data_IF_420497329342
#
_entry.id   IF_420497329342
#
_cell.length_a   1.000
_cell.length_b   1.000
_cell.length_c   1.000
_cell.angle_alpha   90.00
_cell.angle_beta   90.00
_cell.angle_gamma   90.00
#
_symmetry.space_group_name_H-M   'P 1'
#
loop_
_entity.id
_entity.type
_entity.pdbx_description
1 polymer ?
#
# COMPACT_ATOMS: atom_id res chain seq x y z
N UNK A 1 30.41 0.31 3.85
CA UNK A 1 29.25 -1.12 3.14
C UNK A 1 28.44 -1.08 3.72
N UNK A 2 27.18 -0.98 3.68
CA UNK A 2 25.41 -0.94 4.02
C UNK A 2 25.52 -2.96 3.72
N UNK A 3 24.96 -3.38 5.20
CA UNK A 3 25.05 -4.63 5.32
C UNK A 3 23.41 -4.95 4.30
N UNK A 4 23.43 -5.90 3.51
CA UNK A 4 22.09 -6.30 2.68
C UNK A 4 21.47 -6.79 3.98
N UNK A 5 19.81 -6.51 4.01
CA UNK A 5 18.96 -7.83 5.09
C UNK A 5 17.89 -8.15 4.26
N UNK A 6 17.79 -7.95 2.74
CA UNK A 6 17.28 -8.11 2.04
C UNK A 6 17.25 -8.37 0.97
N UNK A 7 17.74 -9.57 0.07
CA UNK A 7 18.13 -10.31 -1.43
C UNK A 7 16.86 -11.37 -1.60
N UNK A 8 16.94 -10.37 -2.88
CA UNK A 8 15.82 -11.28 -3.37
C UNK A 8 16.47 -11.54 -5.27
N UNK A 9 16.44 -12.95 -5.27
CA UNK A 9 16.98 -12.83 -7.29
C UNK A 9 15.78 -13.93 -8.13
N UNK A 10 15.58 -13.51 -9.31
CA UNK A 10 14.19 -14.31 -9.66
C UNK A 10 13.27 -14.51 -9.47
N UNK A 11 12.65 -14.19 -8.36
CA UNK A 11 11.79 -14.26 -7.61
C UNK A 11 10.49 -14.17 -8.19
N UNK A 12 9.39 -14.95 -8.37
CA UNK A 12 7.94 -15.50 -9.30
C UNK A 12 7.04 -16.67 -8.46
N UNK A 13 6.23 -16.25 -8.33
CA UNK A 13 4.51 -16.31 -8.12
C UNK A 13 3.32 -16.50 -9.13
N UNK A 14 3.38 -18.05 -9.11
CA UNK A 14 2.06 -18.36 -9.82
C UNK A 14 0.91 -18.81 -9.27
N UNK A 15 -0.37 -18.42 -9.09
CA UNK A 15 -1.45 -18.93 -8.73
C UNK A 15 -2.11 -19.87 -9.69
N UNK A 16 -2.90 -21.14 -9.35
CA UNK A 16 -4.13 -21.67 -10.12
C UNK A 16 -5.41 -20.66 -10.20
N UNK A 17 -5.90 -20.41 -11.24
CA UNK A 17 -7.15 -20.20 -11.43
C UNK A 17 -8.38 -21.11 -10.88
N UNK A 18 -8.91 -20.85 -10.46
CA UNK A 18 -10.52 -21.59 -10.05
C UNK A 18 -9.76 -22.57 -8.86
N UNK A 19 -8.57 -22.59 -8.37
CA UNK A 19 -8.42 -23.66 -7.16
C UNK A 19 -8.47 -22.29 -5.67
N UNK A 20 -9.42 -23.00 -4.68
CA UNK A 20 -9.39 -22.33 -3.98
C UNK A 20 -7.84 -22.70 -3.12
N UNK A 21 -7.42 -22.20 -2.76
CA UNK A 21 -6.23 -22.65 -1.39
C UNK A 21 -6.85 -23.71 -0.66
N UNK A 22 -6.47 -24.98 -0.55
CA UNK A 22 -6.71 -26.00 -0.04
C UNK A 22 -6.01 -25.94 1.51
N UNK A 23 -6.96 -25.11 2.80
CA UNK A 23 -6.31 -26.05 3.76
C UNK A 23 -6.52 -27.18 3.79
N UNK A 24 -6.07 -28.20 3.84
CA UNK A 24 -6.03 -29.79 3.62
C UNK A 24 -6.51 -30.25 5.50
N UNK A 25 -7.85 -29.63 5.09
CA UNK A 25 -8.03 -30.89 6.76
C UNK A 25 -8.13 -32.07 6.22
N UNK A 26 -7.75 -32.89 7.40
CA UNK A 26 -7.87 -34.35 7.26
C UNK A 26 -8.70 -35.09 6.90
N UNK A 27 -10.08 -34.45 7.28
CA UNK A 27 -11.24 -35.59 7.13
C UNK A 27 -11.79 -35.00 4.97
N UNK A 28 -11.28 -33.95 4.14
CA UNK A 28 -11.07 -33.98 2.66
C UNK A 28 -10.13 -34.91 2.12
N UNK A 29 -8.71 -34.93 2.22
CA UNK A 29 -8.53 -36.36 2.52
C UNK A 29 -8.61 -37.80 2.80
N UNK A 30 -9.49 -37.93 3.69
CA UNK A 30 -9.92 -39.34 3.74
C UNK A 30 -11.47 -39.66 2.94
N UNK A 31 -12.09 -38.27 2.82
CA UNK A 31 -13.69 -39.10 1.82
C UNK A 31 -12.74 -38.35 0.58
N UNK A 32 -11.68 -38.65 0.10
CA UNK A 32 -11.89 -38.41 -1.47
C UNK A 32 -11.04 -40.09 -1.49
N UNK A 33 -10.21 -40.82 -0.42
CA UNK A 33 -9.49 -41.85 -0.89
C UNK A 33 -10.51 -42.65 -1.00
N UNK A 34 -11.99 -42.29 -0.68
CA UNK A 34 -13.00 -43.37 -0.42
C UNK A 34 -14.28 -43.46 -1.80
N UNK A 35 -14.07 -41.78 -2.15
CA UNK A 35 -15.27 -41.50 -3.10
C UNK A 35 -14.93 -41.32 -5.05
N UNK A 36 -13.84 -41.67 -5.34
CA UNK A 36 -12.79 -41.92 -6.92
C UNK A 36 -12.04 -42.71 -7.19
N UNK A 37 -12.70 -43.25 -8.00
CA UNK A 37 -12.30 -44.02 -8.99
C UNK A 37 -13.21 -43.58 -10.72
N UNK A 38 -14.01 -42.97 -10.57
CA UNK A 38 -14.86 -43.17 -12.20
C UNK A 38 -15.42 -41.36 -12.60
N UNK A 39 -14.87 -40.61 -12.53
CA UNK A 39 -14.85 -39.50 -13.02
C UNK A 39 -13.92 -38.58 -13.77
N UNK A 40 -13.37 -39.49 -15.09
CA UNK A 40 -12.37 -38.85 -16.16
C UNK A 40 -13.08 -38.28 -16.64
N UNK A 41 -13.52 -36.72 -15.99
CA UNK A 41 -14.08 -35.72 -17.30
C UNK A 41 -12.94 -34.93 -17.77
N UNK A 42 -12.94 -34.80 -19.07
CA UNK A 42 -11.75 -34.17 -20.24
C UNK A 42 -10.57 -33.15 -18.76
N UNK A 43 -9.58 -33.25 -18.80
CA UNK A 43 -8.52 -32.52 -18.06
C UNK A 43 -8.60 -31.10 -18.79
N UNK A 44 -9.35 -30.18 -18.12
CA UNK A 44 -9.02 -28.65 -18.45
C UNK A 44 -7.63 -28.66 -18.16
N UNK A 45 -6.84 -27.79 -19.04
CA UNK A 45 -5.62 -27.36 -18.93
C UNK A 45 -5.70 -26.26 -17.55
N UNK A 46 -4.53 -26.43 -16.10
CA UNK A 46 -4.81 -25.51 -15.22
C UNK A 46 -4.48 -24.52 -16.22
N UNK A 47 -5.22 -23.27 -15.61
CA UNK A 47 -5.10 -21.94 -16.21
C UNK A 47 -4.36 -20.98 -14.99
N UNK A 48 -3.17 -20.80 -14.98
CA UNK A 48 -2.11 -20.02 -14.18
C UNK A 48 -2.06 -18.76 -14.57
N UNK A 49 -2.05 -17.40 -13.61
CA UNK A 49 -2.25 -16.21 -13.47
C UNK A 49 -0.33 -16.31 -12.42
N UNK A 50 0.19 -15.16 -13.13
CA UNK A 50 1.25 -15.33 -12.47
C UNK A 50 1.03 -13.41 -11.81
N UNK A 51 1.52 -13.81 -10.42
CA UNK A 51 1.09 -12.36 -9.43
C UNK A 51 2.75 -11.84 -9.98
N UNK A 52 3.84 -12.37 -9.61
CA UNK A 52 5.14 -12.00 -9.68
C UNK A 52 6.32 -12.74 -10.90
N UNK A 53 6.56 -11.90 -11.68
CA UNK A 53 7.91 -12.60 -12.28
C UNK A 53 9.48 -12.39 -12.76
N UNK A 54 10.27 -12.68 -12.08
CA UNK A 54 11.63 -12.22 -12.32
C UNK A 54 11.87 -10.92 -11.65
N UNK A 55 11.51 -11.26 -10.23
CA UNK A 55 11.88 -10.19 -9.31
C UNK A 55 13.15 -10.12 -8.63
N UNK A 56 13.63 -9.15 -8.66
CA UNK A 56 15.01 -8.98 -8.29
C UNK A 56 15.14 -7.70 -7.74
N UNK A 57 15.79 -7.32 -6.57
CA UNK A 57 16.20 -6.16 -5.99
C UNK A 57 16.91 -6.42 -4.61
N UNK A 58 17.37 -5.80 -3.68
CA UNK A 58 18.25 -5.76 -2.47
C UNK A 58 17.66 -4.45 -1.46
N UNK A 59 17.14 -4.58 -0.16
CA UNK A 59 17.47 -3.70 0.55
C UNK A 59 18.38 -3.71 1.79
N UNK A 60 19.07 -2.66 2.27
CA UNK A 60 20.00 -2.31 3.25
C UNK A 60 19.54 -2.13 4.30
N UNK A 61 20.47 -2.78 5.62
CA UNK A 61 19.87 -2.58 6.77
C UNK A 61 19.62 -0.68 7.14
N UNK A 62 18.34 -0.62 7.82
CA UNK A 62 18.05 0.57 8.09
C UNK A 62 17.52 1.54 6.58
N UNK A 63 17.02 0.97 5.36
CA UNK A 63 16.29 1.71 4.22
C UNK A 63 15.61 1.80 4.58
N UNK A 64 14.08 2.78 4.55
CA UNK A 64 12.66 2.79 4.43
C UNK A 64 12.70 2.49 2.65
N UNK A 65 11.95 1.72 2.23
CA UNK A 65 11.40 1.18 0.73
C UNK A 65 10.07 1.20 0.51
N UNK A 66 10.13 2.18 -0.43
CA UNK A 66 8.24 2.12 -0.55
C UNK A 66 7.99 1.48 -1.81
N UNK A 67 7.29 0.30 -1.88
CA UNK A 67 6.22 -0.49 -2.78
C UNK A 67 5.26 -0.07 -3.84
N UNK A 68 5.28 0.63 -4.81
CA UNK A 68 3.92 1.44 -5.30
C UNK A 68 3.59 0.40 -6.68
N UNK A 69 2.66 0.68 -7.01
CA UNK A 69 2.01 -0.19 -8.33
C UNK A 69 0.51 -0.09 -8.48
N UNK A 70 -0.11 -0.59 -9.34
CA UNK A 70 -1.74 -0.49 -9.32
C UNK A 70 -2.56 -1.74 -8.90
N UNK A 71 -3.57 -1.31 -8.36
CA UNK A 71 -4.27 -2.95 -8.10
C UNK A 71 -3.92 -4.19 -8.63
N UNK A 72 -3.62 -5.08 -8.25
CA UNK A 72 -3.24 -5.95 -8.85
C UNK A 72 -1.97 -6.59 -9.54
N UNK A 73 -1.58 -5.42 -9.11
CA UNK A 73 0.29 -5.71 -9.77
C UNK A 73 1.17 -6.31 -8.88
N UNK A 74 0.77 -7.11 -7.86
CA UNK A 74 1.80 -8.27 -6.88
C UNK A 74 2.19 -7.94 -5.86
N UNK A 75 2.45 -6.48 -5.29
CA UNK A 75 3.01 -6.00 -4.34
C UNK A 75 2.22 -6.61 -2.91
N UNK A 76 1.14 -6.58 -2.84
CA UNK A 76 0.96 -7.93 -1.45
C UNK A 76 1.20 -9.24 -1.49
N UNK A 77 1.63 -9.71 -2.75
CA UNK A 77 1.73 -11.42 -3.17
C UNK A 77 3.72 -11.06 -2.72
N UNK A 78 4.40 -9.99 -3.29
CA UNK A 78 5.52 -9.66 -2.72
C UNK A 78 5.90 -9.78 -1.25
N UNK A 79 4.87 -8.75 -0.45
CA UNK A 79 5.17 -8.89 0.81
C UNK A 79 4.75 -10.42 1.96
N UNK A 80 3.69 -11.11 1.36
CA UNK A 80 3.65 -12.12 1.63
C UNK A 80 4.74 -13.33 1.19
N UNK A 81 5.58 -13.13 0.44
CA UNK A 81 6.63 -13.86 -0.30
C UNK A 81 7.94 -13.72 1.26
N UNK A 82 8.09 -12.42 1.31
CA UNK A 82 9.09 -11.48 2.20
C UNK A 82 8.62 -12.05 3.62
N UNK A 83 7.52 -12.05 3.92
CA UNK A 83 7.17 -12.34 5.29
C UNK A 83 6.84 -13.76 5.14
N UNK A 84 7.34 -14.65 4.33
CA UNK A 84 7.16 -16.18 4.28
C UNK A 84 5.91 -16.81 4.53
N UNK A 85 4.94 -15.95 4.20
CA UNK A 85 3.72 -16.46 4.51
C UNK A 85 3.26 -17.36 3.36
N UNK A 86 3.95 -17.28 2.54
CA UNK A 86 3.72 -18.18 0.77
C UNK A 86 5.01 -18.56 0.67
N UNK A 87 5.01 -19.76 -0.39
CA UNK A 87 6.57 -20.03 -1.07
C UNK A 87 6.40 -19.16 -2.25
N UNK A 88 8.02 -18.86 -3.19
CA UNK A 88 8.13 -18.60 -4.37
C UNK A 88 7.48 -19.94 -5.35
N UNK A 89 7.64 -19.76 -6.30
CA UNK A 89 7.59 -20.78 -7.63
C UNK A 89 8.60 -20.88 -8.06
N UNK A 90 9.21 -19.67 -8.26
CA UNK A 90 11.02 -19.77 -9.04
C UNK A 90 11.89 -18.26 -8.03
N UNK A 91 12.59 -18.60 -8.38
CA UNK A 91 13.41 -17.99 -7.56
C UNK A 91 13.62 -18.23 -6.01
N UNK A 92 14.39 -16.64 -5.45
CA UNK A 92 14.44 -17.03 -3.85
C UNK A 92 14.37 -15.41 -3.19
N UNK A 93 14.58 -15.76 -1.87
CA UNK A 93 14.65 -14.19 -1.27
C UNK A 93 14.94 -14.24 0.21
N UNK A 94 15.99 -13.78 0.26
CA UNK A 94 16.66 -14.30 1.56
C UNK A 94 16.70 -12.71 2.57
N UNK A 95 16.29 -12.93 4.18
CA UNK A 95 15.80 -12.27 4.59
C UNK A 95 16.33 -12.10 6.25
N UNK A 96 17.25 -11.32 6.16
CA UNK A 96 18.13 -11.24 7.74
C UNK A 96 18.08 -10.79 8.62
N UNK A 97 17.20 -11.08 9.89
CA UNK A 97 17.20 -10.54 10.95
C UNK A 97 15.50 -10.89 10.97
N UNK A 98 14.82 -10.55 12.47
CA UNK A 98 13.34 -9.96 12.88
C UNK A 98 12.62 -10.12 12.19
N UNK A 99 11.72 -10.54 11.20
CA UNK A 99 10.96 -9.76 10.64
C UNK A 99 9.48 -9.37 11.42
N UNK A 100 8.92 -8.51 11.49
CA UNK A 100 7.31 -8.00 11.68
C UNK A 100 6.52 -7.50 9.97
N UNK A 101 5.57 -7.95 11.01
CA UNK A 101 4.40 -7.82 9.44
C UNK A 101 3.09 -7.22 9.81
N UNK A 102 2.93 -5.88 9.43
CA UNK A 102 1.45 -5.56 10.04
C UNK A 102 0.52 -6.10 8.20
N UNK A 103 0.55 -6.76 7.82
CA UNK A 103 -0.44 -7.49 6.97
C UNK A 103 -1.56 -8.18 7.76
N UNK A 104 -1.04 -8.56 8.98
CA UNK A 104 -1.99 -9.72 9.05
C UNK A 104 -2.21 -8.71 10.53
N UNK A 105 -2.38 -7.69 10.48
CA UNK A 105 -3.13 -6.60 12.18
C UNK A 105 -4.58 -7.47 12.17
N UNK A 106 -5.16 -7.99 14.03
CA UNK A 106 -5.88 -8.51 14.30
C UNK A 106 -5.84 -9.83 13.96
N UNK A 107 -4.54 -10.43 13.45
CA UNK A 107 -4.77 -12.17 13.52
C UNK A 107 -4.72 -12.71 14.95
N UNK A 108 -5.41 -13.50 15.00
CA UNK A 108 -4.99 -14.14 16.15
C UNK A 108 -6.18 -14.12 17.45
N UNK A 109 -6.84 -12.88 17.07
CA UNK A 109 -7.51 -12.01 18.24
C UNK A 109 -8.62 -13.60 18.21
N UNK A 110 -9.04 -13.51 19.61
CA UNK A 110 -10.21 -14.31 19.84
C UNK A 110 -11.78 -13.70 20.34
N UNK A 111 -12.47 -13.82 20.13
CA UNK A 111 -13.27 -12.95 20.83
C UNK A 111 -14.12 -13.50 22.29
N UNK A 112 -13.85 -14.40 23.02
CA UNK A 112 -13.90 -14.99 24.27
C UNK A 112 -12.87 -14.63 25.11
N UNK A 113 -11.82 -13.67 24.26
CA UNK A 113 -10.97 -13.45 25.23
C UNK A 113 -11.22 -12.22 25.92
N UNK A 114 -10.68 -11.38 26.89
CA UNK A 114 -10.49 -10.23 27.04
C UNK A 114 -9.83 -9.25 26.46
N UNK A 115 -9.78 -7.63 25.97
CA UNK A 115 -9.06 -6.84 25.34
C UNK A 115 -7.04 -7.56 25.89
N UNK A 116 -7.07 -7.67 27.21
CA UNK A 116 -5.50 -7.83 27.65
C UNK A 116 -5.35 -9.17 27.26
N UNK A 117 -6.08 -9.87 27.40
CA UNK A 117 -5.94 -11.59 27.08
C UNK A 117 -5.21 -11.48 25.63
N UNK A 118 -5.80 -10.60 24.88
CA UNK A 118 -5.91 -10.71 22.99
C UNK A 118 -4.72 -9.67 22.84
N UNK A 119 -3.97 -8.74 23.54
CA UNK A 119 -2.27 -8.27 23.63
C UNK A 119 -1.68 -9.48 24.30
N UNK A 120 -1.52 -10.37 24.74
CA UNK A 120 -0.86 -11.36 24.70
C UNK A 120 -0.87 -12.65 23.78
N UNK A 121 -1.93 -12.44 23.69
CA UNK A 121 -1.93 -13.94 22.20
C UNK A 121 -1.38 -13.09 20.74
N UNK A 122 -2.10 -12.13 20.47
CA UNK A 122 -1.37 -11.38 19.38
C UNK A 122 0.12 -10.92 19.29
N UNK A 123 0.38 -10.40 20.41
CA UNK A 123 1.68 -10.07 20.82
C UNK A 123 2.67 -11.20 20.45
N UNK A 124 2.30 -12.38 21.32
CA UNK A 124 3.26 -14.02 21.24
C UNK A 124 2.48 -14.60 19.65
N UNK A 125 1.87 -14.55 19.16
CA UNK A 125 1.53 -14.59 17.43
C UNK A 125 2.52 -13.57 16.33
N UNK A 126 2.64 -12.51 16.81
CA UNK A 126 3.42 -11.36 16.52
C UNK A 126 5.18 -11.60 16.46
N UNK A 127 5.41 -12.32 17.33
CA UNK A 127 6.97 -13.48 17.68
C UNK A 127 7.63 -12.46 19.20
N UNK A 128 6.34 -11.48 19.87
CA UNK A 128 7.02 -10.86 21.20
C UNK A 128 7.18 -12.04 22.08
N UNK A 129 8.16 -11.57 22.82
CA UNK A 129 7.91 -12.90 24.18
C UNK A 129 7.30 -11.99 25.53
N UNK A 130 6.93 -13.17 26.47
CA UNK A 130 5.67 -12.72 27.73
C UNK A 130 6.58 -11.11 28.09
N UNK A 131 7.96 -11.20 28.23
CA UNK A 131 8.95 -9.94 28.55
C UNK A 131 8.29 -9.31 28.19
N UNK A 132 8.61 -9.41 27.08
CA UNK A 132 8.22 -7.95 26.09
C UNK A 132 6.67 -7.85 25.97
N UNK A 133 6.10 -8.23 26.17
CA UNK A 133 4.60 -7.76 26.06
C UNK A 133 4.75 -6.93 27.25
N UNK A 134 4.56 -7.68 28.61
CA UNK A 134 4.64 -7.33 29.77
C UNK A 134 4.71 -5.45 30.43
N UNK A 135 6.32 -5.49 30.04
CA UNK A 135 7.13 -4.19 28.97
C UNK A 135 6.68 -3.18 28.37
N UNK A 136 5.60 -3.75 27.58
CA UNK A 136 4.70 -2.65 26.75
C UNK A 136 3.25 -2.43 26.69
N UNK A 137 2.98 -3.20 27.53
CA UNK A 137 1.51 -3.50 27.96
C UNK A 137 0.41 -1.77 27.96
N UNK A 138 0.96 -1.01 29.28
CA UNK A 138 0.88 0.03 29.12
C UNK A 138 0.87 0.79 28.65
N UNK A 139 1.62 0.81 27.72
CA UNK A 139 2.27 1.77 26.26
C UNK A 139 0.83 1.10 24.99
N UNK A 140 0.72 -0.27 24.87
CA UNK A 140 -0.65 -0.57 24.06
C UNK A 140 -1.42 0.04 24.05
N UNK A 141 -2.05 -0.40 25.60
CA UNK A 141 -3.49 0.00 25.93
C UNK A 141 -3.48 1.45 25.74
N UNK A 142 -2.65 2.41 26.06
CA UNK A 142 -2.57 4.12 26.20
C UNK A 142 -2.62 4.29 24.51
N UNK A 143 -1.95 3.46 23.83
CA UNK A 143 -1.78 4.14 22.17
C UNK A 143 -3.51 3.69 21.77
N UNK A 144 -3.87 2.29 21.97
CA UNK A 144 -5.15 1.72 21.21
C UNK A 144 -6.31 2.92 21.86
N UNK A 145 -6.42 3.26 23.26
CA UNK A 145 -7.38 4.33 24.20
C UNK A 145 -8.89 3.31 23.89
N UNK A 146 -8.39 2.22 24.07
CA UNK A 146 -9.55 0.98 24.73
C UNK A 146 -9.36 0.93 26.57
N UNK A 147 -8.68 1.34 26.98
CA UNK A 147 -8.32 1.30 28.58
C UNK A 147 -9.69 0.80 29.27
N UNK A 148 -10.56 1.60 29.47
CA UNK A 148 -11.72 1.29 29.84
C UNK A 148 -12.66 -0.20 29.69
N UNK A 149 -11.89 -0.70 28.51
CA UNK A 149 -12.99 -1.97 28.08
C UNK A 149 -11.57 -3.40 28.35
N UNK A 150 -10.56 -2.47 28.48
CA UNK A 150 -9.43 -3.65 28.40
C UNK A 150 -9.66 -5.40 28.47
N UNK A 151 -10.48 -5.32 30.00
CA UNK A 151 -11.03 -6.38 30.91
C UNK A 151 -12.04 -6.93 30.67
N UNK A 152 -12.90 -6.67 29.32
CA UNK A 152 -13.92 -6.70 28.53
C UNK A 152 -13.83 -7.83 27.60
N UNK A 153 -14.55 -8.89 27.33
CA UNK A 153 -14.75 -9.62 25.66
C UNK A 153 -14.61 -9.11 24.76
N UNK A 154 -13.48 -9.05 23.88
CA UNK A 154 -13.47 -8.66 22.66
C UNK A 154 -15.03 -8.40 21.80
N UNK A 155 -15.59 -9.78 22.03
CA UNK A 155 -16.67 -10.01 21.11
C UNK A 155 -17.54 -8.58 21.21
N UNK A 156 -17.73 -8.05 22.72
CA UNK A 156 -18.57 -6.67 22.50
C UNK A 156 -17.09 -5.26 22.28
N UNK A 157 -16.70 -5.16 21.97
CA UNK A 157 -15.90 -4.12 21.47
C UNK A 157 -16.62 -3.99 19.79
N UNK A 158 -16.27 -2.65 19.33
CA UNK A 158 -16.62 -2.21 17.98
C UNK A 158 -15.56 -2.61 17.20
N UNK A 159 -16.02 -2.99 16.16
CA UNK A 159 -14.79 -3.25 14.73
C UNK A 159 -13.45 -1.70 15.02
N UNK A 160 -14.18 -1.05 15.22
CA UNK A 160 -13.21 0.32 15.52
C UNK A 160 -11.89 -0.48 16.47
N UNK A 161 -12.83 -0.26 18.03
CA UNK A 161 -11.78 -0.85 19.15
C UNK A 161 -11.44 -1.88 18.90
N UNK A 162 -11.31 -2.80 17.81
CA UNK A 162 -10.71 -4.29 17.64
C UNK A 162 -9.85 -3.78 17.38
N UNK A 163 -9.95 -2.57 15.64
CA UNK A 163 -8.52 -2.59 14.63
C UNK A 163 -7.85 -1.46 16.02
N UNK A 164 -8.04 -0.73 16.40
CA UNK A 164 -6.94 -0.07 17.47
C UNK A 164 -6.28 -0.61 17.89
N UNK A 165 -6.86 -1.70 18.84
CA UNK A 165 -6.12 -2.59 19.68
C UNK A 165 -5.22 -3.39 18.81
N UNK A 166 -5.68 -4.04 17.92
CA UNK A 166 -5.15 -5.19 16.98
C UNK A 166 -3.27 -4.43 16.19
N UNK A 167 -3.86 -2.65 15.97
CA UNK A 167 -2.54 -1.96 15.54
C UNK A 167 -1.88 -1.68 16.82
N UNK A 168 -2.39 -1.31 17.60
CA UNK A 168 -1.28 -1.24 19.17
C UNK A 168 -0.68 -2.16 19.18
N UNK A 169 -0.87 -3.35 19.37
CA UNK A 169 -0.06 -4.37 19.47
C UNK A 169 1.15 -4.14 18.33
N UNK A 170 0.99 -4.25 17.26
CA UNK A 170 1.49 -4.37 15.98
C UNK A 170 2.39 -3.22 16.05
N UNK A 171 1.72 -2.17 16.28
CA UNK A 171 2.80 -0.76 16.39
C UNK A 171 4.26 -0.90 17.65
N UNK A 172 3.71 -1.73 18.34
CA UNK A 172 4.78 -1.83 19.49
C UNK A 172 5.76 -2.83 19.37
N UNK A 173 5.68 -3.64 18.04
CA UNK A 173 6.44 -5.16 18.11
C UNK A 173 7.47 -3.49 17.41
N UNK A 174 8.85 -4.48 17.77
CA UNK A 174 9.94 -3.93 17.84
C UNK A 174 10.98 -4.78 16.63
N UNK A 175 10.64 -5.43 15.54
CA UNK A 175 11.04 -6.32 14.44
C UNK A 175 13.22 -5.23 13.40
N UNK A 176 13.62 -5.80 13.64
CA UNK A 176 14.73 -5.22 12.66
C UNK A 176 13.97 -5.15 11.35
N UNK A 177 13.20 -5.96 10.90
CA UNK A 177 12.44 -5.78 9.08
C UNK A 177 11.30 -5.75 9.67
N UNK A 178 10.60 -4.61 9.23
CA UNK A 178 8.84 -4.38 9.15
C UNK A 178 8.43 -4.10 7.74
N UNK A 179 7.72 -4.96 7.80
CA UNK A 179 6.71 -4.91 6.63
C UNK A 179 5.39 -4.62 7.09
N UNK A 180 4.62 -3.05 6.03
CA UNK A 180 3.79 -2.29 6.33
C UNK A 180 2.91 -2.43 4.97
N UNK A 181 1.83 -3.14 5.31
CA UNK A 181 0.78 -2.84 4.18
C UNK A 181 -0.14 -1.38 4.54
N UNK A 182 -1.14 -1.41 3.27
CA UNK A 182 -1.80 0.22 3.47
C UNK A 182 -3.04 0.34 5.13
N UNK A 183 -2.63 -0.88 5.61
CA UNK A 183 -3.36 -0.83 6.86
C UNK A 183 -3.52 0.48 8.16
N UNK A 184 -2.30 1.62 7.32
CA UNK A 184 -2.60 2.58 8.48
C UNK A 184 -3.64 3.77 8.25
N UNK A 185 -5.01 2.96 7.04
CA UNK A 185 -6.14 3.99 7.19
C UNK A 185 -7.20 3.30 8.34
N UNK A 186 -6.68 2.88 9.41
CA UNK A 186 -7.44 2.37 10.64
C UNK A 186 -8.16 3.44 11.86
N UNK A 187 -9.16 3.29 11.68
CA UNK A 187 -9.86 4.10 12.56
C UNK A 187 -9.88 5.73 12.15
N UNK A 188 -10.19 6.43 13.40
CA UNK A 188 -10.37 7.50 13.16
C UNK A 188 -9.30 8.63 12.28
N UNK A 189 -9.79 9.79 12.28
CA UNK A 189 -8.45 10.66 11.64
C UNK A 189 -7.43 11.24 12.96
N UNK A 190 -7.81 10.80 14.26
CA UNK A 190 -6.54 11.32 15.48
C UNK A 190 -5.55 9.79 15.42
N UNK A 191 -6.23 8.69 15.31
CA UNK A 191 -5.73 7.34 15.68
C UNK A 191 -4.88 7.47 14.28
N UNK A 192 -5.35 7.47 12.98
CA UNK A 192 -4.48 7.87 11.76
C UNK A 192 -3.30 8.54 12.01
N UNK A 193 -3.39 10.07 12.62
CA UNK A 193 -2.01 10.57 12.94
C UNK A 193 -1.13 10.31 13.79
N UNK A 194 -1.91 9.22 14.53
CA UNK A 194 -0.82 8.79 15.91
C UNK A 194 -0.29 7.23 15.13
N UNK A 195 -0.68 6.84 14.32
CA UNK A 195 -0.23 5.67 13.85
C UNK A 195 0.92 5.85 12.61
N UNK A 196 0.56 7.04 11.72
CA UNK A 196 1.69 7.85 11.32
C UNK A 196 2.74 8.34 11.89
N UNK A 197 2.57 9.16 12.86
CA UNK A 197 3.46 9.58 14.13
C UNK A 197 4.44 8.31 13.92
N UNK A 198 3.86 6.99 15.10
CA UNK A 198 4.47 5.94 15.13
C UNK A 198 5.48 5.64 14.17
N UNK A 199 4.69 5.67 12.81
CA UNK A 199 5.62 4.69 11.61
C UNK A 199 7.08 5.24 11.83
N UNK A 200 6.38 6.96 11.73
CA UNK A 200 7.89 7.70 11.33
C UNK A 200 9.16 7.87 12.17
N UNK A 201 8.67 8.02 13.73
CA UNK A 201 9.33 7.18 14.32
C UNK A 201 10.34 6.02 14.60
N UNK A 202 9.66 4.98 14.16
CA UNK A 202 10.30 3.91 13.96
C UNK A 202 10.66 4.06 12.50
N UNK A 203 10.93 4.55 11.58
CA UNK A 203 11.77 4.70 10.62
C UNK A 203 13.03 5.91 10.94
N UNK A 204 12.73 6.72 12.00
CA UNK A 204 14.13 7.31 12.70
C UNK A 204 14.55 6.79 13.06
N UNK A 205 14.10 5.48 13.62
CA UNK A 205 15.27 4.44 14.67
C UNK A 205 16.21 3.52 13.91
N UNK A 206 16.44 3.86 12.69
CA UNK A 206 17.44 2.96 11.67
C UNK A 206 17.17 1.51 11.16
N UNK A 207 15.19 1.26 11.30
CA UNK A 207 15.13 0.01 11.51
C UNK A 207 14.70 -0.14 9.71
N UNK A 208 14.89 -1.24 9.12
CA UNK A 208 14.11 -1.50 7.82
C UNK A 208 12.85 -1.34 7.73
N UNK A 209 12.20 -0.55 6.24
CA UNK A 209 10.62 -0.69 6.16
C UNK A 209 10.55 -0.85 5.00
N UNK A 210 10.13 -1.85 4.68
CA UNK A 210 8.88 -2.25 3.55
C UNK A 210 7.67 -1.89 3.46
N UNK A 211 7.19 -0.62 2.64
CA UNK A 211 6.15 0.29 3.09
C UNK A 211 5.12 0.48 1.85
N UNK A 212 4.23 -0.55 1.96
CA UNK A 212 3.26 -0.36 0.68
C UNK A 212 1.99 0.81 1.16
N UNK A 213 1.78 1.61 -0.27
CA UNK A 213 0.51 2.69 0.22
C UNK A 213 0.46 2.97 -0.72
N UNK A 214 -1.16 3.27 -0.85
CA UNK A 214 -1.52 4.32 -2.09
C UNK A 214 -1.25 6.09 -2.00
N UNK A 215 -1.19 5.88 -0.78
CA UNK A 215 -1.21 7.84 -0.08
C UNK A 215 0.42 8.01 -0.89
N UNK A 216 0.59 8.43 -1.94
CA UNK A 216 1.74 8.80 -2.56
C UNK A 216 2.55 9.69 -1.62
N UNK A 217 2.10 10.52 -0.83
CA UNK A 217 2.29 11.37 -0.21
C UNK A 217 3.36 10.86 1.10
N UNK A 218 2.85 9.77 1.73
CA UNK A 218 3.00 9.18 2.86
C UNK A 218 4.55 8.90 2.40
N UNK A 219 4.70 7.71 1.32
CA UNK A 219 5.45 7.19 0.64
C UNK A 219 6.65 8.20 0.21
N UNK A 220 6.04 9.59 -0.03
CA UNK A 220 7.17 10.58 -0.57
C UNK A 220 7.66 10.84 0.88
N UNK A 221 7.35 11.10 1.96
CA UNK A 221 7.76 11.54 3.53
C UNK A 221 8.73 10.45 4.05
N UNK A 222 7.90 8.83 3.84
CA UNK A 222 8.95 8.11 4.97
C UNK A 222 9.78 7.46 3.88
N UNK A 223 9.95 7.41 2.78
CA UNK A 223 10.72 6.49 1.88
C UNK A 223 12.07 7.24 1.28
N UNK A 224 13.18 6.51 1.62
CA UNK A 224 14.54 7.21 0.76
C UNK A 224 14.27 6.75 -0.66
N UNK A 225 13.76 5.27 -0.82
CA UNK A 225 13.66 4.82 -2.23
C UNK A 225 12.33 4.28 -2.68
N UNK A 226 12.53 4.23 -4.14
CA UNK A 226 10.60 3.05 -4.25
C UNK A 226 11.28 2.07 -5.17
N UNK A 227 10.28 0.83 -4.98
CA UNK A 227 10.14 0.07 -6.34
C UNK A 227 8.97 0.38 -6.53
N UNK A 228 8.69 0.49 -8.37
CA UNK A 228 7.71 0.60 -9.00
C UNK A 228 7.29 -1.09 -9.51
N UNK A 229 6.40 -1.77 -9.00
CA UNK A 229 6.01 -2.68 -9.53
C UNK A 229 4.97 -2.75 -10.74
N UNK A 230 4.90 -3.37 -11.95
CA UNK A 230 3.64 -3.67 -12.68
C UNK A 230 3.89 -4.38 -13.55
N UNK A 231 2.86 -5.10 -13.44
CA UNK A 231 2.10 -6.56 -13.97
C UNK A 231 3.00 -7.29 -13.64
N UNK A 232 3.74 -7.52 -12.21
CA UNK A 232 4.09 -8.53 -11.55
C UNK A 232 5.99 -8.48 -12.28
N UNK A 233 5.93 -7.54 -11.96
CA UNK A 233 7.66 -7.02 -12.28
C UNK A 233 7.99 -5.72 -11.73
N UNK A 234 9.35 -5.45 -11.55
CA UNK A 234 9.73 -4.21 -11.10
C UNK A 234 9.65 -3.44 -12.56
N UNK A 235 9.32 -2.81 -12.40
CA UNK A 235 9.39 -1.60 -13.60
C UNK A 235 10.59 -0.47 -13.60
N UNK A 236 10.43 0.17 -12.42
CA UNK A 236 11.62 1.22 -11.92
C UNK A 236 12.09 0.75 -10.69
N UNK A 237 13.45 1.06 -10.13
CA UNK A 237 13.32 1.54 -9.01
C UNK A 237 14.60 2.81 -8.65
N UNK A 238 14.46 3.30 -7.58
CA UNK A 238 15.48 4.66 -6.82
C UNK A 238 14.89 5.49 -6.42
N UNK A 239 15.36 6.71 -6.16
CA UNK A 239 15.00 7.74 -5.22
C UNK A 239 13.46 8.19 -5.32
N UNK A 240 12.99 8.07 -3.74
CA UNK A 240 11.32 8.50 -4.17
C UNK A 240 10.70 9.29 -4.43
N UNK A 241 11.20 10.61 -4.65
CA UNK A 241 10.81 11.48 -5.03
C UNK A 241 10.93 11.56 -6.89
N UNK A 242 11.97 10.91 -7.19
CA UNK A 242 11.47 10.67 -8.79
C UNK A 242 10.97 9.62 -9.15
N UNK A 243 10.51 8.86 -8.76
CA UNK A 243 9.77 7.42 -9.44
C UNK A 243 8.60 7.66 -9.19
N UNK A 244 8.22 8.44 -7.87
CA UNK A 244 6.64 8.75 -7.42
C UNK A 244 6.68 10.17 -8.75
N UNK A 245 7.31 11.11 -9.09
CA UNK A 245 6.96 12.21 -10.22
C UNK A 245 6.36 11.22 -11.63
N UNK A 246 7.39 10.16 -12.20
CA UNK A 246 7.42 9.49 -12.92
C UNK A 246 5.97 8.16 -12.75
N UNK A 247 5.45 7.53 -11.64
CA UNK A 247 4.44 6.79 -11.79
C UNK A 247 3.21 7.94 -11.78
N UNK A 248 3.02 9.11 -10.91
CA UNK A 248 2.17 9.63 -11.36
C UNK A 248 1.60 10.44 -12.56
N UNK A 249 2.40 10.73 -13.57
CA UNK A 249 2.43 11.03 -14.89
C UNK A 249 2.32 9.89 -15.86
N UNK A 250 2.65 8.47 -15.30
CA UNK A 250 2.24 7.25 -16.17
C UNK A 250 0.56 7.09 -15.91
N UNK A 251 0.56 7.48 -14.90
CA UNK A 251 -1.01 7.22 -14.48
C UNK A 251 -1.88 8.20 -15.19
N UNK A 252 -1.46 9.95 -15.04
CA UNK A 252 -1.87 10.57 -16.38
C UNK A 252 -2.27 10.07 -17.25
N UNK A 253 -1.33 9.80 -18.07
CA UNK A 253 -1.22 9.37 -19.37
C UNK A 253 -2.06 8.02 -19.75
N UNK A 254 -1.83 7.02 -19.11
CA UNK A 254 -3.07 5.90 -18.86
C UNK A 254 -4.49 6.40 -18.70
N UNK A 255 -4.46 7.67 -18.10
CA UNK A 255 -6.07 7.39 -18.31
C UNK A 255 -6.43 8.74 -19.77
N UNK A 256 -6.13 8.86 -20.21
CA UNK A 256 -5.92 9.47 -21.63
C UNK A 256 -6.40 8.43 -22.94
N UNK A 257 -5.61 7.45 -22.54
CA UNK A 257 -5.93 6.26 -23.31
C UNK A 257 -6.73 5.28 -23.38
N UNK A 258 -7.28 4.98 -21.85
CA UNK A 258 -8.17 4.34 -21.17
C UNK A 258 -10.07 4.89 -21.41
N UNK A 259 -10.22 6.48 -21.41
CA UNK A 259 -11.21 6.96 -21.99
C UNK A 259 -11.71 6.17 -23.59
N UNK A 260 -11.48 5.88 -23.92
CA UNK A 260 -11.92 4.87 -25.18
C UNK A 260 -13.09 3.99 -24.98
N UNK A 261 -14.14 5.12 -24.86
CA UNK A 261 -15.53 4.50 -24.96
C UNK A 261 -15.28 3.99 -26.68
N UNK A 262 -16.46 2.61 -26.82
CA UNK A 262 -16.33 2.36 -28.30
C UNK A 262 -17.31 3.15 -28.44
N UNK A 263 -17.38 4.49 -28.86
CA UNK A 263 -18.12 5.35 -29.81
C UNK A 263 -17.41 6.49 -30.11
N UNK A 264 -16.74 6.85 -31.12
CA UNK A 264 -15.90 7.61 -31.60
C UNK A 264 -16.38 9.10 -31.49
N UNK A 265 -16.22 9.62 -30.16
CA UNK A 265 -16.08 11.16 -29.86
C UNK A 265 -14.70 11.68 -30.01
N UNK A 266 -14.79 12.22 -31.27
CA UNK A 266 -13.41 12.85 -31.53
C UNK A 266 -12.99 13.99 -30.82
N UNK A 267 -12.18 13.74 -30.01
CA UNK A 267 -11.76 14.99 -28.84
C UNK A 267 -11.36 16.32 -29.71
N UNK A 268 -12.46 17.24 -29.69
CA UNK A 268 -12.53 18.92 -30.26
C UNK A 268 -11.12 19.61 -29.75
N UNK A 269 -10.20 19.14 -28.86
CA UNK A 269 -9.43 20.19 -28.15
C UNK A 269 -8.78 19.22 -27.55
N UNK A 270 -7.43 19.71 -26.85
CA UNK A 270 -6.42 19.10 -26.46
C UNK A 270 -5.49 20.16 -25.38
N UNK A 271 -5.62 19.63 -23.95
CA UNK A 271 -4.72 20.17 -23.48
C UNK A 271 -3.53 20.13 -23.01
N UNK A 272 -2.58 21.42 -23.71
CA UNK A 272 -1.07 21.32 -24.23
C UNK A 272 -0.13 21.34 -22.49
N UNK A 273 -0.67 22.20 -22.00
CA UNK A 273 0.35 22.43 -20.62
C UNK A 273 -0.18 23.91 -19.96
N UNK A 274 0.53 24.34 -19.28
CA UNK A 274 0.09 25.93 -18.46
C UNK A 274 1.22 26.43 -18.03
N UNK A 275 1.21 27.47 -17.73
CA UNK A 275 2.39 28.39 -16.88
C UNK A 275 2.14 29.53 -15.69
N UNK A 276 2.76 29.81 -14.88
CA UNK A 276 2.33 31.09 -14.24
C UNK A 276 3.46 31.66 -14.94
N UNK A 277 3.05 33.31 -14.84
CA UNK A 277 3.68 34.39 -15.28
C UNK A 277 3.88 35.19 -14.21
N UNK A 278 5.27 35.73 -14.72
CA UNK A 278 5.58 36.57 -13.02
C UNK A 278 6.30 35.34 -12.17
N UNK A 279 7.14 34.43 -12.50
CA UNK A 279 7.39 34.04 -11.15
C UNK A 279 8.79 35.14 -10.62
N UNK A 280 8.90 35.71 -9.87
CA UNK A 280 10.79 35.78 -9.10
C UNK A 280 11.56 34.94 -8.80
N UNK A 281 11.39 33.84 -9.34
CA UNK A 281 12.56 32.63 -9.12
C UNK A 281 12.94 31.80 -10.63
N UNK A 282 13.92 31.35 -10.32
CA UNK A 282 14.45 30.59 -11.88
C UNK A 282 13.92 29.22 -11.81
N UNK A 283 12.96 28.62 -11.12
CA UNK A 283 12.27 27.50 -10.84
C UNK A 283 10.94 28.16 -11.68
N UNK A 284 10.56 27.41 -12.81
CA UNK A 284 9.31 27.44 -13.44
C UNK A 284 8.10 27.05 -12.52
N UNK A 285 6.96 27.62 -12.36
CA UNK A 285 5.82 27.50 -11.77
C UNK A 285 5.74 27.46 -10.24
N UNK A 286 6.86 28.27 -9.62
CA UNK A 286 7.72 28.70 -8.18
C UNK A 286 7.12 29.87 -7.84
N UNK A 287 5.89 29.73 -6.51
CA UNK A 287 5.52 31.29 -6.15
C UNK A 287 6.05 31.46 -4.86
N UNK A 288 7.19 32.44 -4.94
CA UNK A 288 7.95 32.61 -3.53
C UNK A 288 7.15 34.01 -2.96
N UNK A 289 5.76 34.65 -2.97
CA UNK A 289 5.31 35.75 -2.90
C UNK A 289 4.08 35.67 -3.01
N UNK A 290 3.28 35.99 -1.59
CA UNK A 290 2.15 36.13 -1.88
C UNK A 290 1.28 37.75 -2.85
N UNK A 291 0.36 37.33 -3.79
CA UNK A 291 0.26 38.32 -4.47
C UNK A 291 -0.58 38.04 -6.14
N UNK A 292 -1.00 38.92 -7.07
CA UNK A 292 -1.59 38.53 -7.95
C UNK A 292 -0.74 37.71 -8.64
N UNK A 293 -1.62 36.35 -9.36
CA UNK A 293 -0.77 35.71 -9.97
C UNK A 293 -1.66 35.61 -11.44
N UNK A 294 -1.11 35.07 -12.44
CA UNK A 294 -1.49 35.32 -13.73
C UNK A 294 -1.37 33.69 -14.27
N UNK A 295 -1.54 32.94 -14.54
CA UNK A 295 -2.00 31.64 -14.99
C UNK A 295 -2.18 31.48 -16.19
N UNK A 296 -1.75 31.08 -17.39
CA UNK A 296 -2.06 30.68 -18.98
C UNK A 296 -1.91 29.28 -18.87
N UNK A 297 -3.15 28.49 -19.78
CA UNK A 297 -3.47 27.57 -20.38
C UNK A 297 -3.43 27.07 -21.41
N UNK A 298 -2.59 26.54 -22.02
CA UNK A 298 -2.66 26.11 -23.73
C UNK A 298 -3.30 25.30 -23.51
N UNK A 299 -4.34 25.43 -25.26
CA UNK A 299 -5.72 24.13 -25.17
C UNK A 299 -5.03 24.49 -26.64
N UNK A 300 -4.68 23.55 -27.36
CA UNK A 300 -4.86 22.55 -28.97
C UNK A 300 -6.46 22.75 -29.66
N UNK A 301 -6.93 22.99 -30.13
CA UNK A 301 -8.12 22.74 -30.71
C UNK A 301 -8.33 22.55 -32.23
N UNK A 302 -8.71 20.95 -32.00
CA UNK A 302 -8.51 20.44 -33.45
C UNK A 302 -10.47 20.69 -34.33
N UNK A 303 -11.32 21.41 -33.82
CA UNK A 303 -12.68 21.80 -34.33
C UNK A 303 -13.25 22.51 -33.71
N UNK A 304 -13.66 22.99 -34.22
CA UNK A 304 -14.78 24.19 -33.50
C UNK A 304 -15.53 23.80 -32.28
N UNK A 305 -15.22 24.30 -31.11
CA UNK A 305 -15.89 23.93 -30.22
C UNK A 305 -17.66 24.83 -29.86
N UNK A 306 -18.32 24.32 -30.04
CA UNK A 306 -19.68 24.96 -29.87
C UNK A 306 -19.83 25.35 -28.08
N UNK A 307 -20.26 26.00 -27.63
CA UNK A 307 -20.66 26.38 -26.29
C UNK A 307 -20.65 25.01 -25.28
N UNK A 308 -19.35 25.26 -24.93
CA UNK A 308 -19.47 24.12 -23.53
C UNK A 308 -18.95 24.83 -22.21
N UNK A 309 -19.46 24.32 -21.07
CA UNK A 309 -19.00 24.48 -19.82
C UNK A 309 -17.33 24.66 -19.98
N UNK A 310 -16.58 25.27 -19.06
CA UNK A 310 -15.01 25.53 -19.02
C UNK A 310 -15.32 25.70 -17.37
N UNK A 311 -13.86 25.65 -16.29
CA UNK A 311 -13.61 25.18 -15.24
C UNK A 311 -12.44 25.73 -15.26
N UNK A 312 -11.82 25.92 -14.05
CA UNK A 312 -10.25 25.05 -13.42
C UNK A 312 -10.84 24.86 -11.76
N UNK A 313 -10.31 23.82 -11.47
CA UNK A 313 -10.00 23.72 -9.81
C UNK A 313 -8.26 23.91 -10.02
N UNK A 314 -8.34 24.35 -8.94
CA UNK A 314 -6.48 23.86 -7.99
C UNK A 314 -6.81 23.04 -6.75
N UNK A 315 -6.36 22.17 -6.78
CA UNK A 315 -5.98 20.89 -5.72
C UNK A 315 -5.04 20.91 -5.13
N UNK A 316 -4.91 21.26 -3.75
CA UNK A 316 -4.09 20.74 -2.90
C UNK A 316 -3.16 19.12 -3.40
N UNK A 317 -1.83 18.83 -2.41
CA UNK A 317 -1.76 17.52 -2.84
C UNK A 317 -2.36 16.32 -2.09
N UNK A 318 -3.15 16.85 -1.27
CA UNK A 318 -4.44 15.65 -0.85
C UNK A 318 -5.72 15.92 -1.54
N UNK A 319 -5.35 15.93 -2.66
CA UNK A 319 -6.95 16.18 -3.84
C UNK A 319 -8.13 16.96 -3.05
N UNK A 320 -7.45 18.22 -2.43
CA UNK A 320 -8.70 18.92 -1.65
C UNK A 320 -8.77 20.25 -2.49
N UNK A 321 -10.20 20.52 -2.67
CA UNK A 321 -10.27 21.76 -3.74
C UNK A 321 -9.90 22.35 -3.11
N UNK A 322 -9.13 23.57 -3.80
CA UNK A 322 -8.23 24.57 -2.80
C UNK A 322 -8.92 25.98 -3.73
N UNK A 323 -9.15 25.92 -4.75
CA UNK A 323 -10.22 26.94 -5.31
C UNK A 323 -10.90 26.53 -6.92
N UNK A 324 -11.89 26.91 -6.92
CA UNK A 324 -12.13 26.56 -8.60
C UNK A 324 -12.86 28.09 -9.06
N UNK A 325 -12.98 27.74 -10.30
CA UNK A 325 -13.68 28.44 -10.80
C UNK A 325 -13.93 27.97 -12.53
N UNK A 326 -15.67 28.46 -12.40
CA UNK A 326 -16.33 27.95 -13.82
C UNK A 326 -16.93 29.11 -14.63
N UNK A 327 -17.38 29.21 -15.85
CA UNK A 327 -17.95 30.08 -16.32
C UNK A 327 -18.84 29.26 -17.25
N UNK A 328 -20.46 29.38 -17.16
CA UNK A 328 -21.24 28.57 -17.51
C UNK A 328 -21.56 29.15 -19.67
N UNK A 329 -21.26 30.51 -20.14
CA UNK A 329 -21.52 30.48 -21.06
C UNK A 329 -20.01 31.28 -21.62
N UNK A 330 -19.38 31.00 -22.67
CA UNK A 330 -18.45 31.88 -23.58
C UNK A 330 -19.59 32.72 -24.57
N UNK A 331 -19.76 34.08 -24.32
CA UNK A 331 -20.11 35.24 -25.52
C UNK A 331 -19.53 35.43 -26.82
#
# INVERSE_FOLDING_TARGET
MTETVIHVEGLGKRYRVGERERYLALRDVLTRAFTSPLRRGPRRVPDYLWALRDVSFDISRGEVVGLIGRNGAGKTTLLKLLARITRPTTGFAEVRGRVGSLLEVGTGFHPELTGRENIYLSGAILGMSKKEIDQKQDAIVAFSGVERYLDTPLKYFSTGMQMRLAFAVAAHLEPEILFVDEVLAVGDLEFQKKCIGKMQNISESGRTIVFVSHQMNQIRRLCQRVLWIEDGRIRKTGPAGVILGEYESALMSGQSSNNGHKGGVRTKAKFVGWQISETQSDLPNLLTTLGEVTVRFAVEVFAPVQLGHHGIALFNSERQLMWAWGKDQIK
#
